data_IF_812721197077
#
_entry.id   IF_812721197077
#
_cell.length_a   1.000
_cell.length_b   1.000
_cell.length_c   1.000
_cell.angle_alpha   90.00
_cell.angle_beta   90.00
_cell.angle_gamma   90.00
#
_symmetry.space_group_name_H-M   'P 1'
#
loop_
_entity.id
_entity.type
_entity.pdbx_description
1 polymer ?
#
# COMPACT_ATOMS: atom_id res chain seq x y z
N UNK A 1 10.35 -23.61 -1.95
CA UNK A 1 11.03 -23.73 -1.05
C UNK A 1 11.51 -22.12 -1.64
N UNK A 2 11.68 -21.12 0.05
CA UNK A 2 11.88 -19.76 -0.08
C UNK A 2 12.92 -19.95 0.35
N UNK A 3 14.33 -19.59 -0.35
CA UNK A 3 15.45 -19.11 0.35
C UNK A 3 15.60 -18.15 0.75
N UNK A 4 16.14 -17.40 2.12
CA UNK A 4 16.05 -16.59 2.64
C UNK A 4 18.02 -16.17 3.21
N UNK A 5 18.33 -15.44 3.19
CA UNK A 5 19.59 -14.58 3.17
C UNK A 5 19.53 -13.88 4.64
N UNK A 6 20.33 -14.18 5.77
CA UNK A 6 19.80 -13.57 7.39
C UNK A 6 21.14 -12.88 7.97
N UNK A 7 21.17 -12.10 8.76
CA UNK A 7 22.16 -11.65 9.29
C UNK A 7 21.94 -11.33 10.74
N UNK A 8 22.50 -11.49 11.94
CA UNK A 8 22.54 -11.45 13.42
C UNK A 8 23.52 -10.41 14.01
N UNK A 9 23.03 -9.18 14.92
CA UNK A 9 23.93 -8.77 15.37
C UNK A 9 23.79 -8.69 16.68
N UNK A 10 23.89 -9.59 17.62
CA UNK A 10 24.25 -9.97 19.06
C UNK A 10 24.62 -8.85 19.62
N UNK A 11 24.49 -8.58 20.63
CA UNK A 11 25.18 -7.29 22.19
C UNK A 11 25.06 -7.96 23.23
N UNK A 12 23.77 -8.30 23.75
CA UNK A 12 23.09 -9.16 24.49
C UNK A 12 21.62 -9.36 24.43
N UNK A 13 20.93 -10.33 25.70
CA UNK A 13 19.21 -11.07 25.38
C UNK A 13 19.07 -9.49 25.52
N UNK A 14 19.33 -8.77 25.44
CA UNK A 14 18.33 -7.61 25.58
C UNK A 14 18.46 -6.08 24.37
N UNK A 15 19.57 -6.67 23.30
CA UNK A 15 20.26 -5.76 22.41
C UNK A 15 20.17 -6.58 21.69
N UNK A 16 20.02 -7.09 20.53
CA UNK A 16 19.99 -7.76 19.66
C UNK A 16 19.24 -7.15 18.19
N UNK A 17 19.65 -7.43 16.83
CA UNK A 17 18.86 -7.29 15.79
C UNK A 17 19.04 -8.73 14.68
N UNK A 18 17.71 -9.06 14.31
CA UNK A 18 17.71 -10.27 13.23
C UNK A 18 17.19 -9.59 11.94
N UNK A 19 17.87 -9.36 11.08
CA UNK A 19 17.34 -9.26 9.57
C UNK A 19 17.48 -10.32 8.84
N UNK A 20 16.62 -10.69 7.78
CA UNK A 20 16.17 -11.77 6.74
C UNK A 20 15.99 -11.22 5.67
N UNK A 21 16.50 -11.06 4.38
CA UNK A 21 15.63 -10.73 2.99
C UNK A 21 15.42 -11.91 2.17
N UNK A 22 14.61 -11.86 1.49
CA UNK A 22 14.44 -13.06 0.42
C UNK A 22 16.10 -13.25 -0.66
N UNK A 23 16.04 -14.80 -0.80
CA UNK A 23 17.36 -15.01 -1.57
C UNK A 23 16.80 -14.94 -2.96
N UNK A 24 17.91 -15.05 -3.78
CA UNK A 24 17.48 -14.72 -5.28
C UNK A 24 16.38 -15.04 -5.93
N UNK A 25 15.77 -16.19 -5.30
CA UNK A 25 14.49 -16.32 -6.03
C UNK A 25 13.33 -15.93 -5.50
N UNK A 26 12.75 -14.83 -6.32
CA UNK A 26 11.51 -14.03 -6.16
C UNK A 26 10.00 -14.97 -5.54
N UNK A 27 10.02 -14.95 -4.66
CA UNK A 27 8.70 -15.53 -3.87
C UNK A 27 7.36 -15.47 -4.87
N UNK A 28 6.75 -16.38 -4.91
CA UNK A 28 5.44 -16.19 -6.10
C UNK A 28 4.34 -16.64 -5.98
N UNK A 29 3.55 -16.26 -5.28
CA UNK A 29 1.64 -16.90 -4.99
C UNK A 29 0.87 -17.16 -6.17
N UNK A 30 0.30 -18.13 -6.55
CA UNK A 30 -0.48 -18.51 -7.26
C UNK A 30 -1.89 -17.44 -6.84
N UNK A 31 -2.48 -16.80 -7.52
CA UNK A 31 -3.91 -16.46 -7.50
C UNK A 31 -5.10 -17.03 -8.47
N UNK A 32 -6.26 -17.02 -7.75
CA UNK A 32 -7.37 -17.71 -8.72
C UNK A 32 -7.39 -17.30 -9.74
N UNK A 33 -7.57 -17.35 -10.85
CA UNK A 33 -8.70 -16.99 -11.83
C UNK A 33 -6.80 -15.62 -12.72
N UNK A 34 -6.11 -15.55 -11.95
CA UNK A 34 -5.09 -14.35 -12.25
C UNK A 34 -3.69 -14.87 -12.52
N UNK A 35 -3.25 -13.77 -13.31
CA UNK A 35 -1.42 -13.79 -12.71
C UNK A 35 -0.51 -14.05 -11.36
N UNK A 36 -0.20 -14.73 -11.53
CA UNK A 36 1.13 -15.04 -9.90
C UNK A 36 1.26 -14.17 -9.62
N UNK A 37 0.96 -13.61 -8.54
CA UNK A 37 1.54 -12.39 -7.98
C UNK A 37 3.31 -12.62 -7.57
N UNK A 38 4.45 -11.91 -8.13
CA UNK A 38 5.26 -11.90 -7.59
C UNK A 38 6.21 -10.86 -7.30
N UNK A 39 7.21 -11.41 -5.78
CA UNK A 39 7.56 -10.06 -5.29
C UNK A 39 8.93 -9.79 -5.75
N UNK A 40 9.45 -8.91 -5.60
CA UNK A 40 10.62 -8.18 -6.19
C UNK A 40 11.42 -8.38 -5.18
N UNK A 41 10.79 -7.97 -3.54
CA UNK A 41 11.66 -7.85 -2.22
C UNK A 41 10.95 -8.22 -1.51
N UNK A 42 11.85 -9.03 -0.15
CA UNK A 42 11.10 -9.49 0.93
C UNK A 42 12.14 -9.30 1.74
N UNK A 43 11.83 -8.32 2.81
CA UNK A 43 12.72 -8.40 3.91
C UNK A 43 11.44 -7.96 5.41
N UNK A 44 12.54 -8.47 6.25
CA UNK A 44 12.20 -8.43 7.56
C UNK A 44 13.31 -8.22 8.52
N UNK A 45 13.17 -6.94 9.59
CA UNK A 45 14.09 -6.68 10.72
C UNK A 45 13.45 -6.75 11.78
N UNK A 46 13.84 -7.65 12.78
CA UNK A 46 13.29 -7.83 14.28
C UNK A 46 14.19 -7.67 15.25
N UNK A 47 14.41 -6.37 16.09
CA UNK A 47 14.88 -5.49 17.00
C UNK A 47 14.08 -5.39 18.32
N UNK A 48 15.43 -6.14 19.33
CA UNK A 48 15.31 -6.20 20.78
C UNK A 48 16.35 -4.80 21.24
N UNK A 49 15.51 -4.68 22.35
CA UNK A 49 15.98 -3.08 22.85
C UNK A 49 15.55 -3.68 24.54
N UNK A 50 16.54 -3.06 25.30
CA UNK A 50 16.22 -2.74 26.69
C UNK A 50 14.71 -2.75 27.20
N UNK A 51 14.42 -1.50 26.33
CA UNK A 51 12.71 -0.88 26.72
C UNK A 51 11.56 -1.49 25.74
N UNK A 52 11.89 -2.48 24.92
CA UNK A 52 11.48 -3.14 23.58
C UNK A 52 11.75 -3.75 22.99
N UNK A 53 10.79 -4.06 21.70
CA UNK A 53 10.82 -4.47 20.60
C UNK A 53 10.40 -4.72 19.03
N UNK A 54 10.90 -4.15 18.32
CA UNK A 54 10.27 -3.91 17.13
C UNK A 54 10.55 -4.78 15.79
N UNK A 55 9.77 -5.41 15.02
CA UNK A 55 9.33 -6.16 14.13
C UNK A 55 9.10 -5.14 12.90
N UNK A 56 9.86 -5.39 11.37
CA UNK A 56 9.43 -4.23 10.34
C UNK A 56 9.49 -5.45 9.26
N UNK A 57 8.94 -5.64 8.83
CA UNK A 57 8.68 -6.28 6.77
C UNK A 57 8.19 -5.43 6.31
N UNK A 58 9.04 -5.55 5.05
CA UNK A 58 9.23 -4.74 4.09
C UNK A 58 8.49 -5.44 2.58
N UNK A 59 7.72 -5.45 1.81
CA UNK A 59 7.94 -6.17 0.48
C UNK A 59 7.40 -5.50 -0.59
N UNK A 60 8.06 -5.92 -1.90
CA UNK A 60 7.66 -5.28 -3.13
C UNK A 60 6.97 -6.14 -4.04
N UNK A 61 6.69 -5.82 -5.51
CA UNK A 61 6.43 -6.56 -6.61
C UNK A 61 7.52 -6.52 -7.46
N UNK A 62 7.68 -7.54 -8.05
CA UNK A 62 8.83 -7.92 -9.03
C UNK A 62 8.55 -7.20 -10.68
N UNK A 63 7.42 -6.48 -10.55
CA UNK A 63 6.44 -6.26 -12.15
C UNK A 63 4.86 -6.11 -11.63
N UNK A 64 4.70 -6.03 -13.32
CA UNK A 64 3.36 -5.61 -13.17
C UNK A 64 2.58 -6.97 -12.68
N UNK A 65 1.52 -6.87 -12.06
CA UNK A 65 0.76 -8.28 -11.46
C UNK A 65 -1.06 -8.03 -11.69
N UNK A 66 -1.27 -8.64 -12.61
CA UNK A 66 -2.66 -8.92 -13.69
C UNK A 66 -3.76 -9.98 -12.42
N UNK A 67 -4.57 -9.28 -11.57
CA UNK A 67 -5.31 -9.89 -10.62
C UNK A 67 -6.52 -10.69 -11.43
N UNK A 68 -6.75 -9.76 -12.02
CA UNK A 68 -7.99 -10.14 -13.40
C UNK A 68 -7.64 -9.29 -14.64
N UNK A 69 -8.45 -9.49 -15.46
CA UNK A 69 -8.69 -9.22 -16.72
C UNK A 69 -8.91 -7.90 -16.67
N UNK A 70 -8.30 -6.61 -17.05
CA UNK A 70 -8.80 -5.59 -17.59
C UNK A 70 -8.06 -4.41 -15.95
N UNK A 71 -7.53 -5.31 -15.33
CA UNK A 71 -6.67 -4.63 -13.85
C UNK A 71 -5.50 -4.98 -14.16
N UNK A 72 -4.44 -4.27 -13.82
CA UNK A 72 -2.93 -4.25 -13.45
C UNK A 72 -2.45 -3.37 -11.86
N UNK A 73 -1.62 -4.52 -11.15
CA UNK A 73 -1.00 -3.74 -10.16
C UNK A 73 0.60 -3.35 -10.49
N UNK A 74 0.75 -2.63 -10.03
CA UNK A 74 2.43 -1.95 -10.92
C UNK A 74 2.83 -1.21 -9.60
N UNK A 75 4.07 -1.41 -9.20
CA UNK A 75 5.06 -0.61 -8.15
C UNK A 75 4.67 -0.53 -6.94
N UNK A 76 3.87 -1.84 -6.53
CA UNK A 76 3.84 -2.51 -4.94
C UNK A 76 4.93 -1.96 -3.89
N UNK A 77 4.71 -1.47 -2.68
CA UNK A 77 5.47 -1.53 -1.86
C UNK A 77 4.39 -1.54 -0.71
N UNK A 78 4.83 -2.17 -0.04
CA UNK A 78 4.10 -2.55 1.52
C UNK A 78 5.03 -2.85 2.37
N UNK A 79 4.93 -1.48 4.12
CA UNK A 79 5.64 -2.05 5.41
C UNK A 79 4.40 -2.35 6.12
N UNK A 80 4.60 -3.21 6.90
CA UNK A 80 4.23 -3.52 7.94
C UNK A 80 5.39 -3.68 9.10
N UNK A 81 4.78 -3.17 10.56
CA UNK A 81 5.57 -2.98 11.82
C UNK A 81 4.87 -3.16 12.78
N UNK A 82 5.44 -3.63 13.54
CA UNK A 82 4.98 -4.15 15.07
C UNK A 82 6.01 -3.45 16.01
N UNK A 83 5.50 -2.68 16.73
CA UNK A 83 6.48 -2.16 18.12
C UNK A 83 5.63 -2.35 19.38
N UNK A 84 6.74 -2.85 20.21
CA UNK A 84 6.14 -3.66 21.51
C UNK A 84 7.26 -2.57 22.47
N UNK A 85 6.44 -2.13 23.20
CA UNK A 85 7.39 -1.37 24.34
C UNK A 85 7.18 -2.12 25.92
N UNK A 86 8.11 -2.05 26.79
CA UNK A 86 8.03 -2.94 27.62
C UNK A 86 6.88 -2.10 28.48
N UNK A 87 5.95 -3.19 28.76
CA UNK A 87 4.49 -2.80 30.20
C UNK A 87 3.58 -1.57 29.23
N UNK A 88 3.58 -2.38 27.66
CA UNK A 88 2.52 -1.17 26.98
C UNK A 88 2.02 -2.73 26.05
N UNK A 89 1.20 -1.83 25.38
CA UNK A 89 0.46 -3.36 24.02
C UNK A 89 1.13 -2.46 23.12
N UNK A 90 1.11 -3.83 22.16
CA UNK A 90 1.80 -3.97 20.86
C UNK A 90 1.51 -2.81 19.96
N UNK A 91 2.38 -2.13 19.32
CA UNK A 91 1.02 -0.79 18.34
C UNK A 91 1.64 -1.30 17.05
N UNK A 92 1.03 -2.03 16.08
CA UNK A 92 0.82 -2.41 14.94
C UNK A 92 0.54 -1.20 13.39
N UNK A 93 1.36 -0.77 12.32
CA UNK A 93 1.09 -0.10 11.51
C UNK A 93 1.20 -1.05 10.39
N UNK A 94 0.74 -0.42 8.87
CA UNK A 94 0.96 -0.88 7.52
C UNK A 94 0.70 0.24 6.97
N UNK A 95 1.36 -0.19 6.07
CA UNK A 95 1.60 1.30 4.63
C UNK A 95 1.42 0.34 2.91
N UNK A 96 0.53 0.37 2.64
CA UNK A 96 0.43 0.14 1.32
C UNK A 96 0.54 1.62 0.11
N UNK A 97 1.94 0.81 -1.08
CA UNK A 97 1.43 1.86 -1.75
C UNK A 97 1.84 1.40 -3.48
N UNK A 98 0.82 1.89 -4.55
CA UNK A 98 1.64 1.24 -6.00
C UNK A 98 0.41 1.77 -6.94
N UNK A 99 0.21 1.65 -8.03
CA UNK A 99 -0.68 2.02 -9.27
C UNK A 99 -1.38 0.99 -9.86
N UNK A 100 -2.40 1.40 -9.86
CA UNK A 100 -3.44 0.30 -10.59
C UNK A 100 -3.68 0.84 -11.80
N UNK A 101 -3.66 0.34 -12.94
CA UNK A 101 -3.70 0.22 -14.29
C UNK A 101 -5.45 -0.50 -14.51
N UNK A 102 -6.02 0.22 -15.24
CA UNK A 102 -7.22 -0.01 -15.97
C UNK A 102 -7.03 0.13 -17.29
N UNK A 103 -7.70 -1.18 -17.86
CA UNK A 103 -8.49 -1.10 -19.24
C UNK A 103 -9.19 -2.15 -19.44
N UNK A 104 -10.57 -1.07 -19.47
CA UNK A 104 -11.43 -1.18 -18.99
C UNK A 104 -12.35 -0.63 -20.26
N UNK A 105 -11.44 -0.17 -21.35
CA UNK A 105 -12.57 1.11 -22.38
C UNK A 105 -12.74 2.41 -22.37
N UNK A 106 -12.21 2.82 -20.58
CA UNK A 106 -12.73 3.85 -20.45
C UNK A 106 -11.62 5.31 -20.59
N UNK A 107 -11.99 6.32 -21.66
CA UNK A 107 -10.87 6.98 -22.19
C UNK A 107 -10.74 7.51 -20.73
N UNK A 108 -9.17 8.18 -20.55
CA UNK A 108 -9.14 8.82 -19.49
C UNK A 108 -8.41 8.10 -18.41
N UNK A 109 -9.52 6.59 -18.23
CA UNK A 109 -9.30 5.91 -16.72
C UNK A 109 -8.50 4.79 -17.52
N UNK A 110 -7.01 5.19 -17.00
CA UNK A 110 -5.81 4.40 -17.45
C UNK A 110 -4.91 3.78 -16.16
N UNK A 111 -4.85 4.57 -15.61
CA UNK A 111 -4.06 4.54 -14.12
C UNK A 111 -4.47 5.36 -12.82
N UNK A 112 -4.62 4.80 -11.70
CA UNK A 112 -4.33 5.53 -10.48
C UNK A 112 -3.51 5.10 -9.51
N UNK A 113 -2.79 6.12 -8.79
CA UNK A 113 -1.62 6.10 -7.87
C UNK A 113 -2.56 5.80 -6.23
N UNK A 114 -2.37 4.19 -6.31
CA UNK A 114 -3.22 4.13 -4.84
C UNK A 114 -2.09 3.93 -3.51
N UNK A 115 -2.52 4.43 -2.12
CA UNK A 115 -2.09 4.20 -1.31
C UNK A 115 -2.52 4.38 -0.32
N UNK A 116 -2.29 3.25 1.00
CA UNK A 116 -3.06 2.87 1.77
C UNK A 116 -2.80 2.25 3.20
N UNK A 117 -2.86 2.71 4.39
CA UNK A 117 -2.18 2.55 5.58
C UNK A 117 -3.34 2.27 6.46
N UNK A 118 -2.66 1.37 7.43
CA UNK A 118 -3.46 0.85 9.05
C UNK A 118 -2.47 1.03 9.94
N UNK A 119 -3.00 2.06 11.00
CA UNK A 119 -2.82 2.27 12.01
C UNK A 119 -3.51 2.01 13.68
N UNK A 120 -3.38 1.90 14.52
CA UNK A 120 -3.65 2.17 15.88
C UNK A 120 -4.99 2.99 15.65
N UNK A 121 -4.46 4.40 15.13
CA UNK A 121 -6.01 5.31 14.29
C UNK A 121 -7.09 5.16 14.07
N UNK A 122 -6.79 3.60 12.91
CA UNK A 122 -7.91 3.13 11.87
C UNK A 122 -7.15 3.02 10.15
N UNK A 123 -8.26 2.57 9.71
CA UNK A 123 -7.37 2.64 8.15
C UNK A 123 -7.90 4.01 7.34
N UNK A 124 -6.79 4.24 6.24
CA UNK A 124 -6.85 5.23 5.32
C UNK A 124 -6.01 4.50 4.00
N UNK A 125 -7.34 4.79 3.18
CA UNK A 125 -6.89 4.81 1.62
C UNK A 125 -7.13 6.01 0.83
N UNK A 126 -6.49 5.68 -0.44
CA UNK A 126 -6.62 6.99 -1.13
C UNK A 126 -6.17 6.47 -2.61
N UNK A 127 -7.03 6.80 -3.93
CA UNK A 127 -6.67 6.46 -5.07
C UNK A 127 -6.21 7.98 -6.07
N UNK A 128 -5.74 8.19 -6.38
CA UNK A 128 -5.46 9.37 -7.29
C UNK A 128 -5.19 9.10 -8.77
N UNK A 129 -6.13 9.58 -9.40
CA UNK A 129 -6.42 8.86 -10.83
C UNK A 129 -5.81 10.42 -11.44
N UNK A 130 -5.53 9.84 -12.85
CA UNK A 130 -4.83 10.58 -14.03
C UNK A 130 -6.23 11.41 -14.20
N UNK A 131 -6.48 12.45 -15.37
CA UNK A 131 -7.57 13.42 -15.63
C UNK A 131 -8.84 12.02 -16.77
N UNK A 132 -9.75 12.30 -15.97
CA UNK A 132 -10.81 11.37 -16.79
C UNK A 132 -11.74 12.57 -17.93
N UNK A 133 -11.40 12.03 -18.90
CA UNK A 133 -12.05 12.86 -20.28
C UNK A 133 -13.01 12.37 -20.74
N UNK A 134 -14.54 13.48 -20.47
CA UNK A 134 -15.70 12.30 -21.22
C UNK A 134 -16.00 12.64 -22.29
N UNK A 135 -15.14 13.68 -22.68
CA UNK A 135 -15.34 14.23 -24.15
C UNK A 135 -14.29 15.43 -24.37
N UNK A 136 -14.34 15.89 -25.43
CA UNK A 136 -12.90 17.45 -25.84
C UNK A 136 -13.07 18.87 -25.07
N UNK A 137 -14.58 18.97 -24.05
CA UNK A 137 -15.13 20.12 -24.07
C UNK A 137 -15.46 19.74 -21.96
N UNK A 138 -15.22 18.47 -21.44
CA UNK A 138 -16.09 17.98 -20.36
C UNK A 138 -14.59 17.05 -19.59
N UNK A 139 -14.16 17.58 -18.86
CA UNK A 139 -13.15 16.89 -17.95
C UNK A 139 -13.17 16.91 -16.66
N UNK A 140 -12.80 15.68 -15.97
CA UNK A 140 -12.57 15.68 -14.15
C UNK A 140 -11.26 15.59 -14.37
N UNK A 141 -10.30 16.93 -13.96
CA UNK A 141 -8.83 16.87 -13.36
C UNK A 141 -8.51 16.25 -12.20
N UNK A 142 -7.79 15.47 -12.46
CA UNK A 142 -6.98 14.88 -11.39
C UNK A 142 -7.85 14.23 -10.07
N UNK A 143 -8.60 13.64 -10.39
CA UNK A 143 -10.10 13.07 -9.53
C UNK A 143 -9.27 12.41 -8.30
N UNK A 144 -9.33 12.39 -6.93
CA UNK A 144 -9.06 11.94 -6.16
C UNK A 144 -9.89 10.94 -5.36
N UNK A 145 -10.11 10.02 -5.09
CA UNK A 145 -11.23 9.05 -3.93
C UNK A 145 -10.60 8.49 -2.43
N UNK A 146 -10.99 9.31 -1.68
CA UNK A 146 -10.34 9.08 -0.37
C UNK A 146 -11.24 8.48 0.56
N UNK A 147 -10.92 7.18 1.28
CA UNK A 147 -11.98 6.30 2.26
C UNK A 147 -10.66 6.41 3.39
N UNK A 148 -11.95 6.94 4.68
CA UNK A 148 -11.13 6.60 6.24
C UNK A 148 -12.17 5.64 6.90
N UNK A 149 -11.77 5.13 7.58
CA UNK A 149 -12.62 4.03 8.45
C UNK A 149 -11.84 4.15 10.03
N UNK A 150 -12.17 5.04 10.28
CA UNK A 150 -11.67 5.16 11.81
C UNK A 150 -11.55 3.46 12.62
N UNK A 151 -10.68 3.78 13.88
CA UNK A 151 -10.46 2.34 14.37
C UNK A 151 -11.61 2.22 15.55
N UNK A 152 -11.91 0.60 15.98
CA UNK A 152 -13.29 0.44 16.37
C UNK A 152 -13.25 1.29 18.02
N UNK A 153 -12.57 1.63 18.33
CA UNK A 153 -12.28 2.68 19.45
C UNK A 153 -13.04 4.37 19.28
N UNK A 154 -12.87 4.52 18.17
CA UNK A 154 -13.01 5.85 17.53
C UNK A 154 -14.81 6.22 18.07
N UNK A 155 -14.91 7.53 18.34
CA UNK A 155 -16.42 7.85 18.14
C UNK A 155 -16.82 7.96 16.88
N UNK A 156 -15.49 8.57 15.76
CA UNK A 156 -15.78 9.14 14.57
C UNK A 156 -16.19 8.15 13.49
N UNK A 157 -17.07 8.44 12.28
CA UNK A 157 -17.84 7.68 11.60
C UNK A 157 -16.78 7.38 10.45
N UNK A 158 -16.93 6.26 9.50
CA UNK A 158 -16.55 6.71 8.22
C UNK A 158 -16.36 7.24 7.17
N UNK A 159 -15.43 7.78 6.05
CA UNK A 159 -15.74 8.92 5.81
C UNK A 159 -15.16 8.37 4.35
N UNK A 160 -15.69 8.76 3.05
CA UNK A 160 -15.47 8.60 1.57
C UNK A 160 -15.61 9.91 0.73
N UNK A 161 -14.45 10.41 0.31
CA UNK A 161 -14.96 11.54 -0.55
C UNK A 161 -14.41 11.16 -1.66
N UNK A 162 -14.74 11.94 -3.07
CA UNK A 162 -15.02 12.44 -4.35
C UNK A 162 -14.29 13.69 -4.82
N UNK A 163 -13.05 14.03 -4.69
CA UNK A 163 -12.95 15.08 -5.18
C UNK A 163 -12.13 15.46 -6.42
N UNK A 164 -11.68 16.95 -7.26
CA UNK A 164 -11.37 16.66 -8.51
C UNK A 164 -11.71 18.10 -8.89
N UNK A 165 -11.29 18.58 -9.97
CA UNK A 165 -11.71 19.96 -10.40
C UNK A 165 -12.56 19.71 -12.07
N UNK A 166 -13.85 20.13 -11.93
CA UNK A 166 -14.26 19.75 -13.49
C UNK A 166 -13.75 21.01 -14.01
N UNK A 167 -13.77 20.78 -15.75
CA UNK A 167 -12.74 21.64 -17.17
C UNK A 167 -14.20 21.63 -17.80
N UNK A 168 -15.25 22.47 -18.27
CA UNK A 168 -16.38 22.77 -18.78
C UNK A 168 -15.80 23.64 -19.70
N UNK A 169 -15.87 23.54 -21.34
CA UNK A 169 -15.03 24.63 -22.14
C UNK A 169 -14.35 25.76 -22.03
N UNK A 170 -13.41 24.91 -21.03
CA UNK A 170 -12.42 25.69 -20.73
C UNK A 170 -12.45 26.14 -19.61
N UNK A 171 -13.51 26.15 -18.46
CA UNK A 171 -13.76 26.82 -17.62
C UNK A 171 -13.72 25.56 -16.39
N UNK A 172 -12.67 25.75 -15.18
CA UNK A 172 -12.50 25.26 -14.21
C UNK A 172 -13.39 25.32 -12.64
N UNK A 173 -14.30 24.68 -12.24
CA UNK A 173 -15.28 24.14 -11.18
C UNK A 173 -14.86 23.27 -10.47
N UNK A 174 -14.19 23.86 -9.07
CA UNK A 174 -13.92 23.15 -8.40
C UNK A 174 -14.75 22.63 -7.36
N UNK A 175 -14.56 20.68 -7.11
CA UNK A 175 -15.95 20.18 -6.24
C UNK A 175 -15.00 19.58 -5.25
N UNK A 176 -15.56 19.45 -4.29
CA UNK A 176 -15.21 19.16 -3.18
C UNK A 176 -16.11 18.19 -2.00
#
# INVERSE_FOLDING_TARGET
VITVAGAVTYNSATDFTVTVSAGATAPSFAVSGGDALSLGTASGTFKRTATGSTLNVALSTAGPWKPVSGLSVTNVNATASVTCNTGAKCVPAFDVKGTLGFDLGITGLSSADVSGSLSATGFAFTAKFNDLAFNSDIKLVAPTFSLTIPAKTSTDKASATLSGTFALFGANLTAA
#
